data_IF_781602614427
#
_entry.id   IF_781602614427
#
_cell.length_a   1.000
_cell.length_b   1.000
_cell.length_c   1.000
_cell.angle_alpha   90.00
_cell.angle_beta   90.00
_cell.angle_gamma   90.00
#
_symmetry.space_group_name_H-M   'P 1'
#
loop_
_entity.id
_entity.type
_entity.pdbx_description
1 polymer ?
#
# COMPACT_ATOMS: atom_id res chain seq x y z
N UNK A 1 -2.85 -17.66 -39.50
CA UNK A 1 -1.27 -17.10 -38.81
C UNK A 1 -1.24 -17.72 -38.07
N UNK A 2 -0.13 -18.46 -37.59
CA UNK A 2 0.25 -19.08 -36.10
C UNK A 2 0.44 -17.79 -35.01
N UNK A 3 -1.16 -17.82 -33.99
CA UNK A 3 -0.84 -17.24 -33.04
C UNK A 3 0.38 -17.30 -32.83
N UNK A 4 1.43 -16.33 -32.14
CA UNK A 4 3.38 -16.41 -31.33
C UNK A 4 2.64 -16.36 -29.86
N UNK A 5 2.69 -17.82 -29.32
CA UNK A 5 2.26 -18.05 -28.30
C UNK A 5 3.07 -16.63 -27.15
N UNK A 6 1.93 -16.60 -26.12
CA UNK A 6 2.25 -15.58 -25.20
C UNK A 6 3.19 -16.41 -24.32
N UNK A 7 4.68 -16.29 -24.56
CA UNK A 7 5.28 -17.07 -23.78
C UNK A 7 6.25 -16.37 -22.51
N UNK A 8 5.41 -16.49 -21.58
CA UNK A 8 6.59 -15.98 -19.61
C UNK A 8 7.49 -16.46 -19.61
N UNK A 9 8.44 -15.63 -19.17
CA UNK A 9 9.60 -16.11 -18.14
C UNK A 9 9.10 -17.06 -17.50
N UNK A 10 9.89 -18.53 -17.16
CA UNK A 10 10.01 -19.08 -15.75
C UNK A 10 10.24 -18.32 -14.41
N UNK A 11 9.79 -17.16 -13.51
CA UNK A 11 10.45 -16.49 -12.64
C UNK A 11 10.25 -17.58 -11.81
N UNK A 12 11.29 -17.22 -10.43
CA UNK A 12 11.44 -18.57 -9.59
C UNK A 12 10.74 -17.83 -8.31
N UNK A 13 9.70 -18.60 -7.99
CA UNK A 13 8.96 -17.98 -6.77
C UNK A 13 8.51 -19.15 -5.44
N UNK A 14 8.74 -18.83 -4.34
CA UNK A 14 8.22 -19.71 -3.35
C UNK A 14 6.68 -19.55 -2.85
N UNK A 15 6.15 -20.83 -2.77
CA UNK A 15 4.80 -20.88 -2.22
C UNK A 15 4.61 -20.41 -0.43
N UNK A 16 4.09 -19.48 -0.39
CA UNK A 16 3.69 -18.89 1.42
C UNK A 16 2.43 -19.96 1.56
N UNK A 17 2.51 -20.50 2.90
CA UNK A 17 1.07 -21.44 3.76
C UNK A 17 -0.06 -19.78 3.60
N UNK A 18 -1.25 -20.12 3.10
CA UNK A 18 -1.92 -18.91 3.68
C UNK A 18 -1.83 -18.30 4.82
N UNK A 19 -1.81 -19.18 6.07
CA UNK A 19 -1.63 -18.49 7.31
C UNK A 19 -0.03 -17.91 7.90
N UNK A 20 0.83 -18.18 6.91
CA UNK A 20 1.85 -16.97 6.91
C UNK A 20 1.72 -16.10 6.29
N UNK A 21 1.19 -15.61 5.18
CA UNK A 21 1.12 -14.46 4.01
C UNK A 21 1.29 -13.38 4.62
N UNK A 22 0.61 -13.44 5.75
CA UNK A 22 0.55 -11.98 6.20
C UNK A 22 2.12 -11.55 6.99
N UNK A 23 2.53 -12.30 7.63
CA UNK A 23 3.81 -12.24 8.64
C UNK A 23 4.58 -12.32 7.69
N UNK A 24 4.79 -12.98 6.26
CA UNK A 24 5.94 -12.93 5.38
C UNK A 24 6.08 -11.53 4.65
N UNK A 25 4.81 -10.67 4.54
CA UNK A 25 4.93 -9.67 3.45
C UNK A 25 4.83 -8.49 4.40
N UNK A 26 4.05 -8.45 5.15
CA UNK A 26 3.07 -6.84 5.84
C UNK A 26 3.80 -6.38 6.41
N UNK A 27 5.31 -7.74 7.09
CA UNK A 27 5.95 -6.60 8.03
C UNK A 27 7.34 -5.67 7.71
N UNK A 28 7.58 -5.97 6.18
CA UNK A 28 8.85 -6.08 5.86
C UNK A 28 8.24 -4.64 4.71
N UNK A 29 7.23 -4.78 3.47
CA UNK A 29 6.38 -4.57 2.41
C UNK A 29 5.02 -3.97 2.70
N UNK A 30 5.16 -3.14 1.95
CA UNK A 30 3.76 -2.65 1.07
C UNK A 30 2.72 -2.95 0.25
N UNK A 31 1.31 -3.22 0.07
CA UNK A 31 0.49 -3.53 -0.99
C UNK A 31 0.96 -2.15 -1.61
N UNK A 32 1.49 -2.42 -2.91
CA UNK A 32 2.00 -1.09 -4.04
C UNK A 32 0.59 -1.26 -4.55
N UNK A 33 -0.72 -2.12 -5.01
CA UNK A 33 -2.10 -1.84 -5.74
C UNK A 33 -2.83 -1.51 -4.85
N UNK A 34 -3.13 -1.55 -3.70
CA UNK A 34 -3.97 -1.24 -2.76
C UNK A 34 -4.89 -0.08 -3.20
N UNK A 35 -6.22 0.33 -3.08
CA UNK A 35 -6.82 1.30 -3.24
C UNK A 35 -6.43 2.22 -2.38
N UNK A 36 -6.73 2.30 -1.56
CA UNK A 36 -5.85 2.98 -0.20
C UNK A 36 -4.75 3.87 0.02
N UNK A 37 -3.36 3.24 -0.65
CA UNK A 37 -2.53 3.71 -1.31
C UNK A 37 -2.72 4.64 -2.33
N UNK A 38 -3.48 4.48 -3.34
CA UNK A 38 -3.71 5.01 -4.00
C UNK A 38 -3.68 4.43 -5.53
N UNK A 39 -3.66 3.15 -5.90
CA UNK A 39 -3.70 2.14 -7.05
C UNK A 39 -5.05 1.75 -7.39
N UNK A 40 -5.20 1.80 -8.76
CA UNK A 40 -5.83 1.93 -9.78
C UNK A 40 -6.45 0.88 -11.04
N UNK A 41 -7.20 0.32 -11.20
CA UNK A 41 -7.62 -0.55 -12.48
C UNK A 41 -7.75 0.80 -12.90
N UNK A 42 -6.51 0.61 -14.37
CA UNK A 42 -6.91 1.35 -15.30
C UNK A 42 -7.36 0.60 -17.18
N UNK A 43 -7.53 -0.57 -16.88
CA UNK A 43 -8.27 -1.13 -18.20
C UNK A 43 -8.24 -2.86 -17.73
N UNK A 44 -9.28 -3.54 -18.52
CA UNK A 44 -9.57 -4.66 -18.05
C UNK A 44 -10.17 -5.35 -19.06
N UNK A 45 -9.86 -6.91 -19.87
CA UNK A 45 -10.73 -7.44 -20.93
C UNK A 45 -11.95 -7.41 -20.68
N UNK A 46 -12.16 -8.20 -19.18
CA UNK A 46 -14.09 -8.30 -18.35
C UNK A 46 -14.35 -7.89 -17.54
N UNK A 47 -15.58 -7.51 -17.03
CA UNK A 47 -16.07 -7.36 -15.82
C UNK A 47 -17.69 -7.94 -15.83
N UNK A 48 -17.89 -8.97 -16.59
CA UNK A 48 -19.71 -9.19 -16.73
C UNK A 48 -20.26 -9.66 -15.28
N UNK A 49 -19.43 -10.53 -14.43
CA UNK A 49 -19.90 -10.85 -13.08
C UNK A 49 -19.64 -9.48 -12.23
N UNK A 50 -18.83 -9.76 -12.16
CA UNK A 50 -18.22 -8.69 -10.46
C UNK A 50 -16.49 -7.74 -11.03
N UNK A 51 -16.83 -6.51 -11.17
CA UNK A 51 -15.88 -5.19 -11.18
C UNK A 51 -14.54 -5.61 -10.72
N UNK A 52 -13.47 -5.53 -11.39
CA UNK A 52 -12.53 -5.20 -11.01
C UNK A 52 -11.64 -4.57 -10.14
N UNK A 53 -12.53 -3.43 -10.04
CA UNK A 53 -12.11 -2.59 -9.07
C UNK A 53 -12.23 -3.13 -7.59
N UNK A 54 -12.73 -4.26 -6.63
CA UNK A 54 -13.25 -5.59 -5.87
C UNK A 54 -11.70 -6.14 -5.62
N UNK A 55 -10.47 -6.25 -6.76
CA UNK A 55 -9.43 -6.79 -6.57
C UNK A 55 -8.21 -6.63 -5.35
N UNK A 56 -8.31 -5.13 -5.52
CA UNK A 56 -7.64 -3.85 -4.95
C UNK A 56 -7.78 -3.02 -3.43
N UNK A 57 -9.72 -3.61 -3.22
CA UNK A 57 -10.33 -3.18 -2.03
C UNK A 57 -9.59 -3.87 -0.56
N UNK A 58 -8.80 -2.77 0.09
CA UNK A 58 -8.09 -3.31 1.55
C UNK A 58 -8.77 -4.34 2.45
N UNK A 59 -9.92 -4.34 2.57
CA UNK A 59 -10.46 -5.21 3.22
C UNK A 59 -11.15 -6.74 3.02
N UNK A 60 -10.65 -7.72 3.83
CA UNK A 60 -11.11 -9.01 3.21
C UNK A 60 -12.04 -8.91 2.51
N UNK A 61 -11.98 -10.41 1.18
CA UNK A 61 -13.90 -10.45 0.72
C UNK A 61 -14.73 -10.72 1.54
N UNK A 62 -15.86 -10.03 1.21
CA UNK A 62 -17.17 -10.77 2.18
C UNK A 62 -18.06 -11.24 0.94
N UNK A 63 -19.20 -12.27 1.40
CA UNK A 63 -20.23 -13.18 1.12
C UNK A 63 -21.25 -12.23 1.51
N UNK A 64 -22.52 -12.59 0.36
CA UNK A 64 -23.55 -12.31 0.65
C UNK A 64 -24.54 -13.04 -0.12
N UNK A 65 -25.09 -14.23 1.35
CA UNK A 65 -25.77 -15.31 0.19
C UNK A 65 -26.96 -14.65 -0.52
N UNK A 66 -27.19 -14.95 -1.23
CA UNK A 66 -28.65 -14.95 -1.95
C UNK A 66 -28.99 -12.97 -2.50
N UNK A 67 -27.71 -12.36 -2.52
CA UNK A 67 -27.86 -11.41 -2.76
C UNK A 67 -27.71 -11.24 -4.32
N UNK A 68 -28.40 -11.16 -5.57
CA UNK A 68 -28.57 -11.14 -6.88
C UNK A 68 -28.02 -9.35 -7.21
N UNK A 69 -27.03 -9.47 -8.63
CA UNK A 69 -27.16 -8.48 -9.46
C UNK A 69 -27.90 -8.76 -10.80
N UNK A 70 -27.78 -7.88 -11.40
CA UNK A 70 -28.18 -7.61 -12.93
C UNK A 70 -28.07 -9.20 -13.76
N UNK A 71 -26.37 -9.18 -13.66
CA UNK A 71 -25.67 -10.10 -14.09
C UNK A 71 -25.40 -11.65 -13.51
N UNK A 72 -25.60 -11.61 -12.07
CA UNK A 72 -25.50 -12.94 -11.58
C UNK A 72 -25.86 -12.48 -9.69
N UNK A 73 -25.14 -14.12 -9.20
CA UNK A 73 -25.23 -13.66 -7.52
C UNK A 73 -23.94 -12.44 -7.41
N UNK A 74 -24.38 -11.64 -6.60
CA UNK A 74 -22.88 -10.48 -6.03
C UNK A 74 -21.76 -11.06 -5.44
N UNK A 75 -20.77 -11.04 -6.08
CA UNK A 75 -19.35 -11.25 -5.41
C UNK A 75 -18.47 -9.92 -5.35
N UNK A 76 -17.82 -10.04 -3.85
CA UNK A 76 -16.96 -8.77 -3.46
C UNK A 76 -15.39 -9.36 -4.31
N UNK A 77 -15.25 -9.50 -5.44
CA UNK A 77 -14.13 -9.92 -6.25
C UNK A 77 -14.46 -9.24 -8.51
N UNK A 78 -13.51 -10.22 -8.39
CA UNK A 78 -13.24 -9.78 -10.26
C UNK A 78 -14.22 -10.94 -10.43
N UNK A 79 -14.91 -11.13 -11.47
CA UNK A 79 -15.34 -12.26 -12.01
C UNK A 79 -15.98 -12.04 -13.82
N UNK A 80 -15.16 -12.81 -14.58
CA UNK A 80 -15.48 -12.70 -16.19
C UNK A 80 -16.40 -13.23 -16.74
N UNK A 81 -16.90 -12.90 -18.03
CA UNK A 81 -17.99 -13.98 -18.86
C UNK A 81 -17.08 -15.23 -19.00
N UNK A 82 -17.63 -16.73 -19.39
CA UNK A 82 -17.42 -17.73 -19.46
C UNK A 82 -16.96 -17.81 -20.47
N UNK A 83 -16.31 -18.79 -20.74
CA UNK A 83 -15.38 -19.22 -22.35
C UNK A 83 -14.47 -18.55 -23.51
N UNK A 84 -14.10 -17.82 -22.32
CA UNK A 84 -13.42 -16.75 -23.01
C UNK A 84 -12.60 -17.36 -24.09
N UNK A 85 -12.75 -16.76 -25.31
CA UNK A 85 -11.73 -17.64 -26.83
C UNK A 85 -10.52 -17.02 -26.76
N UNK A 86 -10.26 -15.95 -26.35
CA UNK A 86 -8.65 -15.12 -25.82
C UNK A 86 -7.76 -16.35 -24.93
N UNK A 87 -6.42 -16.25 -24.81
CA UNK A 87 -5.88 -16.95 -24.06
C UNK A 87 -6.05 -16.63 -22.43
N UNK A 88 -6.12 -15.58 -22.00
CA UNK A 88 -6.91 -15.08 -20.64
C UNK A 88 -7.65 -14.03 -20.76
N UNK A 89 -8.10 -13.60 -19.44
CA UNK A 89 -8.78 -12.41 -18.96
C UNK A 89 -7.24 -11.40 -17.97
N UNK A 90 -7.75 -10.61 -18.47
CA UNK A 90 -6.54 -9.58 -17.53
C UNK A 90 -7.21 -8.03 -17.31
N UNK A 91 -6.28 -8.02 -16.05
CA UNK A 91 -6.48 -6.88 -15.96
C UNK A 91 -5.38 -5.67 -15.82
N UNK A 92 -5.45 -4.66 -15.99
CA UNK A 92 -3.94 -3.46 -16.31
C UNK A 92 -4.04 -2.23 -14.66
N UNK A 93 -3.72 -2.17 -13.87
CA UNK A 93 -3.49 -1.70 -12.50
C UNK A 93 -1.94 -0.60 -12.28
N UNK A 94 -1.93 0.73 -12.24
CA UNK A 94 -1.57 1.77 -11.84
C UNK A 94 -1.27 1.25 -10.08
N UNK A 95 -0.02 1.51 -9.87
CA UNK A 95 0.71 1.41 -8.48
C UNK A 95 0.37 2.85 -7.94
N UNK A 96 0.19 2.81 -6.47
CA UNK A 96 -0.78 3.35 -5.52
C UNK A 96 0.40 4.61 -5.55
N UNK A 97 2.13 4.10 -5.94
CA UNK A 97 3.19 4.90 -5.60
C UNK A 97 3.46 4.89 -7.00
N UNK A 98 4.37 5.84 -6.79
CA UNK A 98 5.10 6.75 -7.87
C UNK A 98 5.70 5.88 -9.19
N UNK A 99 6.39 4.79 -8.00
CA UNK A 99 7.19 3.48 -8.89
C UNK A 99 7.30 2.27 -7.55
N UNK A 100 7.72 1.13 -7.85
CA UNK A 100 8.01 0.21 -6.57
C UNK A 100 8.68 -0.77 -7.64
N UNK A 101 9.22 -1.77 -6.49
CA UNK A 101 9.75 -2.90 -6.60
C UNK A 101 9.43 -4.28 -5.90
N UNK A 102 9.10 -5.16 -6.43
CA UNK A 102 8.44 -6.28 -6.16
C UNK A 102 8.91 -7.53 -4.98
N UNK A 103 8.62 -7.74 -3.92
CA UNK A 103 8.86 -9.00 -3.30
C UNK A 103 8.06 -10.08 -3.41
N UNK A 104 6.66 -9.97 -3.87
CA UNK A 104 6.16 -11.10 -3.26
C UNK A 104 4.16 -10.80 -3.93
N UNK A 105 3.90 -11.60 -4.36
CA UNK A 105 2.72 -11.75 -4.97
C UNK A 105 1.28 -12.33 -3.77
N UNK A 106 0.23 -12.09 -3.53
CA UNK A 106 -0.92 -12.54 -3.25
C UNK A 106 -2.19 -12.85 -3.82
N UNK A 107 -2.67 -13.72 -4.61
CA UNK A 107 -4.03 -14.04 -4.74
C UNK A 107 -5.42 -14.57 -3.59
N UNK A 108 -6.16 -13.35 -3.58
CA UNK A 108 -7.35 -15.07 -3.20
C UNK A 108 -8.38 -14.98 -3.82
N UNK A 109 -9.02 -16.10 -3.82
CA UNK A 109 -10.05 -17.09 -4.57
C UNK A 109 -12.06 -16.58 -3.97
N UNK A 110 -11.22 -16.54 -2.28
CA UNK A 110 -12.19 -16.73 -1.63
C UNK A 110 -14.03 -16.40 -2.49
N UNK A 111 -14.34 -17.25 -1.90
CA UNK A 111 -15.74 -17.86 -2.10
C UNK A 111 -16.09 -17.88 -3.44
N UNK A 112 -14.97 -17.47 -4.44
CA UNK A 112 -15.25 -18.71 -6.11
C UNK A 112 -14.59 -19.95 -5.45
N UNK A 113 -15.77 -20.81 -5.89
CA UNK A 113 -15.75 -22.53 -5.37
C UNK A 113 -16.10 -23.49 -6.76
N UNK A 114 -15.01 -23.55 -7.74
CA UNK A 114 -15.70 -24.06 -8.83
C UNK A 114 -15.92 -23.42 -10.02
N UNK A 115 -15.52 -22.13 -10.03
CA UNK A 115 -15.70 -20.73 -10.64
C UNK A 115 -14.23 -19.87 -10.33
N UNK A 116 -13.60 -20.68 -9.79
CA UNK A 116 -12.55 -19.46 -9.41
C UNK A 116 -11.26 -19.34 -10.69
N UNK A 117 -10.51 -18.05 -10.91
CA UNK A 117 -9.34 -18.28 -11.88
C UNK A 117 -8.17 -20.11 -11.39
N UNK A 118 -8.21 -20.56 -12.82
CA UNK A 118 -7.74 -21.75 -12.98
C UNK A 118 -5.97 -21.32 -12.49
N UNK A 119 -5.20 -20.39 -13.27
CA UNK A 119 -4.14 -20.31 -13.16
C UNK A 119 -3.80 -18.63 -13.47
N UNK A 120 -2.99 -18.23 -13.28
CA UNK A 120 -2.47 -17.05 -13.18
C UNK A 120 -1.31 -16.34 -13.31
N UNK A 121 -0.93 -15.06 -13.94
CA UNK A 121 0.08 -14.80 -14.16
C UNK A 121 0.20 -13.75 -13.72
N UNK A 122 1.84 -12.76 -13.17
CA UNK A 122 1.74 -11.31 -13.29
C UNK A 122 2.64 -10.80 -14.09
N UNK A 123 2.79 -9.55 -14.80
CA UNK A 123 4.00 -8.93 -15.67
C UNK A 123 3.39 -7.29 -15.20
N UNK A 124 4.37 -6.84 -14.76
CA UNK A 124 4.90 -5.13 -14.55
C UNK A 124 5.71 -4.34 -15.61
N UNK A 125 5.36 -3.03 -16.10
CA UNK A 125 6.35 -2.21 -16.89
C UNK A 125 6.29 -1.15 -16.06
N UNK A 126 7.75 -0.22 -16.01
CA UNK A 126 7.81 0.90 -16.24
C UNK A 126 7.38 2.06 -17.77
N UNK A 127 6.58 2.58 -16.95
CA UNK A 127 5.78 3.50 -18.19
C UNK A 127 4.97 4.96 -17.43
N UNK A 128 5.42 6.19 -17.24
CA UNK A 128 4.89 7.21 -16.53
C UNK A 128 3.38 7.33 -17.57
N UNK A 129 3.17 7.12 -18.87
CA UNK A 129 1.94 7.43 -19.54
C UNK A 129 0.97 6.55 -19.78
N UNK A 130 -0.34 6.55 -18.75
CA UNK A 130 -1.07 5.80 -18.80
C UNK A 130 -1.92 5.53 -19.61
N UNK A 131 -2.15 6.26 -20.64
CA UNK A 131 -2.77 6.12 -21.82
C UNK A 131 -1.88 5.42 -23.31
N UNK A 132 -0.31 5.38 -22.78
CA UNK A 132 0.51 3.88 -23.74
C UNK A 132 -0.04 3.11 -23.36
N UNK A 133 -0.46 2.92 -21.68
CA UNK A 133 -0.18 0.90 -21.39
C UNK A 133 -1.34 0.65 -21.43
N UNK A 134 -2.43 1.37 -20.88
CA UNK A 134 -3.40 0.87 -21.73
C UNK A 134 -3.77 0.66 -23.30
N UNK A 135 -3.45 1.68 -23.77
CA UNK A 135 -3.12 0.90 -25.62
C UNK A 135 -2.68 -0.43 -25.67
N UNK A 136 -2.49 -1.22 -24.63
CA UNK A 136 -1.85 -2.55 -24.99
C UNK A 136 -2.81 -3.32 -25.95
N UNK A 137 -2.93 -4.25 -27.10
CA UNK A 137 -2.92 -5.12 -27.63
C UNK A 137 -2.55 -6.27 -27.73
N UNK A 138 -2.23 -7.39 -26.68
CA UNK A 138 -2.11 -8.35 -26.61
C UNK A 138 -0.64 -8.86 -26.88
N UNK A 139 0.09 -7.97 -27.24
CA UNK A 139 1.77 -8.13 -27.48
C UNK A 139 2.84 -7.97 -26.46
N UNK A 140 3.54 -8.54 -26.46
CA UNK A 140 4.68 -8.33 -25.46
C UNK A 140 5.09 -7.09 -24.75
N UNK A 141 5.34 -6.65 -25.91
CA UNK A 141 6.04 -4.87 -25.71
C UNK A 141 6.88 -4.79 -24.83
N UNK A 142 6.86 -3.66 -23.68
CA UNK A 142 7.21 -3.51 -22.32
C UNK A 142 7.12 -4.22 -21.30
N UNK A 143 6.45 -5.22 -21.27
CA UNK A 143 6.02 -6.15 -20.57
C UNK A 143 6.98 -6.81 -20.17
N UNK A 144 7.13 -6.91 -18.19
CA UNK A 144 8.13 -8.03 -18.03
C UNK A 144 7.50 -8.91 -16.75
N UNK A 145 7.76 -10.18 -17.27
CA UNK A 145 7.32 -11.19 -15.81
C UNK A 145 7.59 -10.84 -14.49
N UNK A 146 6.87 -11.02 -13.66
CA UNK A 146 6.53 -10.73 -12.22
C UNK A 146 6.67 -11.67 -11.99
N UNK A 147 5.85 -12.72 -12.22
CA UNK A 147 4.98 -14.11 -11.63
C UNK A 147 4.95 -14.87 -12.95
N UNK A 148 5.67 -15.81 -13.57
CA UNK A 148 5.35 -17.09 -14.20
C UNK A 148 3.60 -17.23 -13.94
N UNK A 149 2.96 -18.43 -14.92
CA UNK A 149 1.85 -18.82 -14.57
C UNK A 149 2.00 -19.88 -13.50
N UNK A 150 1.06 -19.58 -12.76
CA UNK A 150 1.15 -20.32 -11.15
C UNK A 150 -0.67 -21.10 -11.07
N UNK A 151 -0.66 -22.20 -10.64
CA UNK A 151 -1.95 -22.88 -10.52
C UNK A 151 -2.73 -21.90 -9.65
N UNK A 152 -4.20 -21.75 -9.28
CA UNK A 152 -4.89 -21.42 -8.22
C UNK A 152 -5.94 -22.54 -7.74
N UNK A 153 -6.62 -22.74 -6.68
CA UNK A 153 -7.31 -23.07 -6.26
C UNK A 153 -8.98 -22.85 -5.87
N UNK A 154 -9.95 -23.40 -5.39
CA UNK A 154 -11.21 -22.62 -5.02
C UNK A 154 -10.97 -22.79 -3.31
N UNK A 155 -11.37 -20.96 -3.64
CA UNK A 155 -11.80 -20.04 -2.02
C UNK A 155 -10.87 -20.39 -1.19
N UNK A 156 -9.35 -19.90 -1.79
CA UNK A 156 -8.30 -19.79 -0.95
C UNK A 156 -7.58 -18.93 -1.47
N UNK A 157 -6.55 -18.15 -0.22
CA UNK A 157 -5.62 -17.70 -0.12
C UNK A 157 -4.06 -18.08 -1.06
N UNK A 158 -3.56 -17.41 -1.95
CA UNK A 158 -2.37 -17.69 -2.39
C UNK A 158 -1.58 -17.11 -2.24
N UNK A 159 -0.19 -17.00 -1.73
CA UNK A 159 0.83 -16.56 -1.72
C UNK A 159 2.17 -16.94 -2.44
N UNK A 160 3.04 -15.87 -3.42
CA UNK A 160 4.31 -16.23 -3.84
C UNK A 160 5.48 -15.51 -3.46
N UNK A 161 6.39 -15.62 -2.78
CA UNK A 161 7.70 -14.57 -2.55
C UNK A 161 8.29 -15.32 -3.88
N UNK A 162 8.97 -13.79 -4.74
CA UNK A 162 9.91 -14.31 -5.04
C UNK A 162 11.01 -14.46 -4.62
N UNK A 163 12.36 -15.69 -5.41
CA UNK A 163 13.32 -15.95 -4.52
C UNK A 163 14.59 -14.97 -4.56
N UNK A 164 14.28 -14.07 -5.83
CA UNK A 164 15.29 -12.82 -5.72
C UNK A 164 14.35 -11.67 -6.42
N UNK A 165 13.84 -10.73 -5.26
CA UNK A 165 12.97 -9.19 -5.57
C UNK A 165 13.21 -8.65 -6.87
N UNK A 166 12.41 -8.15 -7.27
CA UNK A 166 12.81 -7.54 -8.86
C UNK A 166 13.85 -6.09 -8.30
N UNK A 167 14.59 -6.09 -9.34
CA UNK A 167 15.94 -4.66 -9.00
C UNK A 167 14.92 -3.74 -10.04
N UNK A 168 14.58 -4.09 -10.79
CA UNK A 168 13.80 -3.42 -11.55
C UNK A 168 12.33 -2.86 -10.70
N UNK A 169 12.43 -1.04 -11.08
CA UNK A 169 11.08 -0.14 -10.97
C UNK A 169 9.80 -0.67 -11.90
N UNK A 170 8.82 -1.25 -11.20
CA UNK A 170 7.83 -0.58 -12.03
C UNK A 170 6.65 0.16 -11.58
N UNK A 171 6.13 1.09 -12.59
CA UNK A 171 4.51 2.08 -12.02
C UNK A 171 3.20 1.45 -12.56
N UNK A 172 3.04 -0.10 -13.32
CA UNK A 172 2.28 -0.84 -14.11
C UNK A 172 2.43 -1.83 -13.80
N UNK A 173 1.40 -2.87 -13.22
CA UNK A 173 1.05 -4.30 -13.61
C UNK A 173 -0.32 -4.85 -13.57
N UNK A 174 0.12 -6.16 -14.46
CA UNK A 174 -1.08 -6.42 -15.14
C UNK A 174 -0.97 -8.16 -14.76
N UNK A 175 -2.68 -8.41 -14.27
CA UNK A 175 -2.88 -9.56 -13.87
C UNK A 175 -3.90 -10.11 -14.89
N UNK A 176 -3.15 -11.72 -15.34
CA UNK A 176 -3.61 -12.64 -16.47
C UNK A 176 -4.51 -13.57 -15.56
N UNK A 177 -5.62 -14.14 -16.04
CA UNK A 177 -6.16 -14.82 -15.49
C UNK A 177 -6.76 -16.15 -16.57
N UNK A 178 -6.03 -17.66 -16.28
CA UNK A 178 -6.37 -18.50 -17.44
C UNK A 178 -7.39 -19.38 -17.57
N UNK A 179 -8.27 -19.26 -18.13
CA UNK A 179 -8.48 -18.61 -19.41
C UNK A 179 -9.40 -17.40 -18.73
N UNK A 180 -10.37 -17.85 -18.00
CA UNK A 180 -11.45 -17.13 -17.24
C UNK A 180 -11.55 -17.45 -16.17
N UNK A 181 -12.65 -16.91 -15.31
CA UNK A 181 -13.50 -17.11 -13.85
C UNK A 181 -12.75 -15.87 -12.74
N UNK A 182 -12.86 -16.32 -11.54
CA UNK A 182 -13.10 -15.33 -10.31
C UNK A 182 -11.99 -15.23 -9.30
N UNK A 183 -11.68 -14.14 -9.32
CA UNK A 183 -10.90 -13.53 -7.86
C UNK A 183 -10.95 -12.60 -7.32
N UNK A 184 -10.89 -12.91 -5.93
CA UNK A 184 -11.45 -11.88 -5.01
C UNK A 184 -10.38 -10.34 -4.51
N UNK A 185 -9.16 -11.18 -4.21
CA UNK A 185 -8.23 -9.84 -4.35
C UNK A 185 -7.29 -10.33 -5.01
N UNK A 186 -6.30 -8.82 -5.25
CA UNK A 186 -4.74 -9.39 -5.71
C UNK A 186 -4.46 -8.01 -4.96
N UNK A 187 -3.14 -8.85 -3.83
CA UNK A 187 -1.73 -8.07 -3.68
C UNK A 187 -0.67 -7.65 -4.19
N UNK A 188 0.08 -6.82 -4.34
CA UNK A 188 1.60 -6.90 -4.83
C UNK A 188 2.14 -5.94 -4.19
N UNK A 189 3.22 -7.26 -2.87
CA UNK A 189 3.78 -6.91 -1.87
C UNK A 189 5.20 -6.12 -2.38
N UNK A 190 6.00 -4.79 -1.73
CA UNK A 190 6.89 -4.48 -2.28
C UNK A 190 7.58 -3.39 -1.65
N UNK A 191 8.34 -2.47 -2.01
CA UNK A 191 8.99 -1.57 -1.73
C UNK A 191 8.89 0.14 -3.00
N UNK A 192 8.03 0.89 -2.44
CA UNK A 192 8.15 2.00 -3.12
C UNK A 192 9.15 2.75 -3.36
N UNK A 193 9.43 2.93 -4.74
CA UNK A 193 10.45 3.89 -5.18
C UNK A 193 10.19 5.43 -5.77
N UNK A 194 10.50 6.36 -4.96
CA UNK A 194 10.33 7.41 -5.19
C UNK A 194 10.86 8.16 -6.71
N UNK A 195 9.75 8.80 -7.29
CA UNK A 195 10.17 9.51 -8.44
C UNK A 195 10.45 10.92 -8.15
N UNK A 196 11.05 11.50 -7.74
CA UNK A 196 10.99 13.38 -7.25
C UNK A 196 11.39 13.81 -8.12
N UNK A 197 10.18 14.84 -8.48
CA UNK A 197 10.98 16.12 -9.27
C UNK A 197 12.19 16.83 -10.05
N UNK A 198 12.85 17.14 -10.68
CA UNK A 198 13.96 17.20 -10.71
C UNK A 198 13.77 18.59 -10.23
N UNK A 199 12.87 19.85 -9.99
CA UNK A 199 12.90 21.09 -9.28
C UNK A 199 13.54 20.65 -7.43
N UNK A 200 14.57 20.96 -6.88
CA UNK A 200 14.33 20.87 -5.36
C UNK A 200 13.82 21.41 -4.77
N UNK A 201 13.55 22.63 -5.51
CA UNK A 201 12.48 23.53 -4.42
C UNK A 201 11.20 23.47 -3.96
N UNK A 202 10.55 21.97 -4.65
CA UNK A 202 9.66 21.33 -5.04
C UNK A 202 9.44 21.03 -3.06
N UNK A 203 8.10 21.67 -2.58
CA UNK A 203 7.70 20.98 -1.55
C UNK A 203 7.07 19.51 -1.34
N UNK A 204 7.31 18.48 -0.95
CA UNK A 204 6.66 17.38 -0.91
C UNK A 204 6.25 17.11 0.15
N UNK A 205 5.35 16.18 0.48
CA UNK A 205 5.10 15.20 1.89
C UNK A 205 6.24 14.31 1.69
N UNK A 206 7.05 14.20 2.83
CA UNK A 206 8.52 13.20 2.61
C UNK A 206 7.83 11.94 3.41
N UNK A 207 6.95 12.38 4.08
CA UNK A 207 6.75 11.24 5.20
C UNK A 207 5.68 10.32 4.81
N UNK A 208 4.81 10.59 3.72
CA UNK A 208 4.27 9.95 2.02
C UNK A 208 4.87 8.47 1.96
N UNK A 209 3.62 7.49 2.11
CA UNK A 209 4.42 6.13 1.64
C UNK A 209 4.13 5.93 0.39
N UNK A 210 3.66 7.30 -0.60
CA UNK A 210 3.57 7.61 -1.93
C UNK A 210 5.23 8.01 -2.33
N UNK A 211 5.71 8.76 -1.27
CA UNK A 211 6.75 9.14 -1.40
C UNK A 211 7.93 8.68 -0.84
N UNK A 212 7.53 7.35 -0.44
CA UNK A 212 8.78 5.97 0.10
C UNK A 212 9.18 6.67 2.16
N UNK A 213 8.26 7.34 2.44
CA UNK A 213 8.14 7.29 3.78
C UNK A 213 7.33 6.18 4.50
N UNK A 214 8.17 5.51 5.81
CA UNK A 214 7.76 4.39 6.51
C UNK A 214 7.81 4.50 7.74
N UNK A 215 6.64 3.71 8.56
CA UNK A 215 6.75 3.41 9.30
C UNK A 215 7.21 2.61 10.22
N UNK A 216 8.75 2.82 10.98
CA UNK A 216 9.29 1.99 11.04
C UNK A 216 9.26 1.06 12.43
N UNK A 217 8.50 1.44 13.54
CA UNK A 217 8.31 1.16 14.80
C UNK A 217 6.96 2.59 14.99
N UNK A 218 6.42 1.90 16.67
CA UNK A 218 5.80 2.35 17.42
C UNK A 218 5.52 1.55 18.77
N UNK A 219 4.74 2.55 20.08
CA UNK A 219 5.09 1.95 20.81
C UNK A 219 4.36 1.11 21.26
N UNK A 220 2.69 1.03 20.83
CA UNK A 220 1.32 0.12 20.87
C UNK A 220 0.16 -0.05 19.49
N UNK A 221 -0.35 -0.72 19.05
CA UNK A 221 -1.16 -0.80 18.06
C UNK A 221 -2.35 -1.57 18.27
N UNK A 222 -3.26 -0.79 19.26
CA UNK A 222 -4.40 -1.90 19.66
C UNK A 222 -5.71 -1.89 18.25
N UNK A 223 -5.84 -0.46 17.84
CA UNK A 223 -6.71 -0.29 16.77
C UNK A 223 -5.99 0.29 15.31
N UNK A 224 -6.32 -0.34 14.26
CA UNK A 224 -5.49 -0.03 12.95
C UNK A 224 -3.67 -0.47 12.74
N UNK A 225 -3.28 0.62 12.17
CA UNK A 225 -1.50 0.51 12.37
C UNK A 225 -0.99 1.67 11.79
N UNK A 226 0.53 2.19 12.56
CA UNK A 226 1.18 3.17 12.22
C UNK A 226 1.39 3.57 10.46
N UNK A 227 1.53 2.15 10.42
CA UNK A 227 1.20 2.74 8.39
C UNK A 227 0.60 3.19 7.83
N UNK A 228 -1.01 3.27 8.56
CA UNK A 228 -1.99 4.23 7.89
C UNK A 228 -1.55 5.44 7.92
N UNK A 229 -1.00 5.86 9.01
CA UNK A 229 -0.36 7.37 9.11
C UNK A 229 0.02 7.96 8.03
N UNK A 230 0.72 7.35 6.98
CA UNK A 230 1.46 7.65 5.80
C UNK A 230 0.61 7.67 4.61
N UNK A 231 -0.68 7.21 4.87
CA UNK A 231 -1.53 7.07 3.71
C UNK A 231 -2.28 7.94 3.29
N UNK A 232 -2.95 8.31 1.54
CA UNK A 232 -2.71 9.42 0.67
C UNK A 232 -4.60 9.84 1.68
N UNK A 233 -4.96 11.32 1.35
CA UNK A 233 -6.42 11.04 1.90
C UNK A 233 -6.54 11.24 3.08
N UNK A 234 -7.83 11.29 3.55
CA UNK A 234 -8.03 11.67 5.32
C UNK A 234 -8.66 9.65 5.97
N UNK A 235 -8.75 9.01 4.97
CA UNK A 235 -9.65 7.76 5.00
C UNK A 235 -10.88 8.29 5.61
N UNK A 236 -11.72 6.75 5.71
CA UNK A 236 -13.13 6.97 6.27
C UNK A 236 -13.88 6.89 7.19
N UNK A 237 -13.25 6.35 8.20
CA UNK A 237 -13.51 5.62 9.49
C UNK A 237 -12.31 5.94 10.43
N UNK A 238 -12.57 5.33 11.50
CA UNK A 238 -11.11 4.92 12.57
C UNK A 238 -10.49 3.54 12.29
N UNK A 239 -11.31 3.10 11.31
CA UNK A 239 -10.44 1.67 10.88
C UNK A 239 -9.09 2.14 9.84
N UNK A 240 -8.80 3.25 9.50
CA UNK A 240 -7.78 3.09 8.36
C UNK A 240 -6.77 4.60 9.08
N UNK A 241 -7.29 4.43 10.38
CA UNK A 241 -5.92 5.50 11.07
C UNK A 241 -4.93 4.31 12.13
N UNK A 242 -4.18 4.92 12.77
CA UNK A 242 -3.85 4.55 14.11
C UNK A 242 -4.22 4.54 15.31
N UNK A 243 -4.28 3.34 16.57
CA UNK A 243 -4.96 3.83 17.60
C UNK A 243 -4.42 2.99 18.83
N UNK A 244 -4.08 4.00 19.72
CA UNK A 244 -3.15 2.71 21.02
C UNK A 244 -4.20 2.62 22.25
N UNK A 245 -4.39 1.87 23.28
CA UNK A 245 -4.97 1.06 24.47
C UNK A 245 -4.94 2.56 25.13
N UNK A 246 -6.28 2.52 25.95
CA UNK A 246 -6.15 3.39 26.73
C UNK A 246 -5.51 3.35 27.78
N UNK A 247 -4.27 4.25 28.16
CA UNK A 247 -3.58 4.26 29.30
C UNK A 247 -4.24 4.61 30.95
N UNK A 248 -3.65 4.75 31.48
CA UNK A 248 -3.71 4.77 33.05
C UNK A 248 -2.48 5.75 34.13
N UNK A 249 -1.69 5.17 33.27
CA UNK A 249 -0.38 5.32 33.82
C UNK A 249 0.18 6.74 34.35
N UNK A 250 0.59 7.54 34.62
CA UNK A 250 1.00 9.17 35.03
C UNK A 250 2.30 9.34 33.88
N UNK A 251 1.96 9.86 33.27
CA UNK A 251 2.88 10.56 32.56
C UNK A 251 3.62 9.65 30.90
N UNK A 252 2.41 8.48 30.98
CA UNK A 252 2.46 7.76 29.79
C UNK A 252 2.17 8.16 28.40
N UNK A 253 3.08 7.61 27.29
CA UNK A 253 2.56 8.33 25.97
C UNK A 253 3.27 7.17 24.81
N UNK A 254 2.32 7.22 23.70
CA UNK A 254 2.32 6.69 22.75
C UNK A 254 3.05 7.51 21.79
N UNK A 255 4.08 6.49 20.80
CA UNK A 255 5.13 6.76 19.56
C UNK A 255 4.81 6.29 18.56
N UNK A 256 5.35 6.99 17.13
CA UNK A 256 5.61 6.01 16.37
C UNK A 256 6.85 6.64 15.39
N UNK A 257 7.83 6.11 15.42
CA UNK A 257 9.06 6.94 14.17
C UNK A 257 8.57 6.22 12.95
N UNK A 258 9.20 7.39 12.23
CA UNK A 258 9.06 7.66 10.47
C UNK A 258 10.11 7.79 9.67
N UNK A 259 10.12 6.92 9.18
CA UNK A 259 11.55 7.34 8.49
C UNK A 259 11.01 7.85 7.17
N UNK A 260 11.70 9.54 6.68
CA UNK A 260 11.51 10.18 5.62
C UNK A 260 11.75 9.32 4.54
N UNK A 261 10.99 9.62 3.03
CA UNK A 261 11.19 9.03 2.08
C UNK A 261 12.57 9.43 1.30
N UNK A 262 13.01 10.90 1.81
CA UNK A 262 14.26 11.37 1.12
C UNK A 262 15.14 11.98 2.69
N UNK A 263 16.38 12.49 2.98
CA UNK A 263 16.60 13.47 3.96
C UNK A 263 16.03 14.88 3.17
N UNK A 264 15.63 15.50 4.32
CA UNK A 264 14.89 16.44 4.34
C UNK A 264 14.66 18.09 4.98
N UNK A 265 14.95 18.87 4.31
CA UNK A 265 14.45 20.25 5.27
C UNK A 265 13.20 20.70 5.21
N UNK A 266 12.73 20.47 7.04
CA UNK A 266 11.00 20.27 7.30
C UNK A 266 10.34 21.67 7.18
N UNK A 267 10.07 22.06 6.87
CA UNK A 267 9.16 23.19 6.88
C UNK A 267 7.94 23.77 7.95
N UNK A 268 6.88 22.30 7.01
CA UNK A 268 5.62 22.43 8.04
C UNK A 268 4.95 20.80 8.42
N UNK A 269 4.58 20.77 9.25
CA UNK A 269 4.46 19.80 9.63
C UNK A 269 1.92 19.51 9.67
N UNK A 270 1.98 18.08 9.45
CA UNK A 270 0.49 18.41 9.50
C UNK A 270 -0.13 17.14 10.44
N UNK A 271 -0.80 17.09 11.49
CA UNK A 271 -1.58 15.86 12.05
C UNK A 271 -2.79 15.86 11.99
N UNK A 272 -3.26 14.41 11.27
CA UNK A 272 -5.03 14.98 11.39
C UNK A 272 -5.40 13.49 12.41
N UNK A 273 -6.49 14.03 12.98
CA UNK A 273 -6.73 13.39 14.26
C UNK A 273 -8.44 12.95 13.50
N UNK A 274 -8.50 12.85 12.00
CA UNK A 274 -9.90 12.92 11.27
C UNK A 274 -10.37 11.42 11.82
N UNK A 275 -11.99 11.44 11.90
CA UNK A 275 -12.50 10.42 12.52
C UNK A 275 -12.56 9.90 14.12
N UNK A 276 -11.56 10.35 14.99
CA UNK A 276 -10.95 10.06 16.29
C UNK A 276 -11.64 11.39 17.32
N UNK A 277 -12.78 10.87 17.38
CA UNK A 277 -13.73 12.43 18.06
C UNK A 277 -14.16 12.28 19.76
N UNK A 278 -13.74 11.08 20.12
CA UNK A 278 -14.14 10.49 21.70
C UNK A 278 -12.57 10.25 22.10
N UNK A 279 -11.56 10.00 21.02
CA UNK A 279 -10.24 8.92 21.31
C UNK A 279 -9.25 9.68 20.62
N UNK A 280 -9.56 11.26 20.39
CA UNK A 280 -8.09 11.84 19.74
C UNK A 280 -6.69 11.88 20.88
N UNK A 281 -6.07 12.40 20.58
CA UNK A 281 -4.84 12.36 21.73
C UNK A 281 -5.38 13.59 22.51
N UNK A 282 -5.00 13.89 23.72
CA UNK A 282 -5.04 15.51 24.30
C UNK A 282 -4.34 16.17 23.76
N UNK A 283 -3.21 15.64 23.79
CA UNK A 283 -1.69 16.91 22.96
C UNK A 283 -1.03 16.03 21.97
N UNK A 284 -0.16 16.41 20.62
CA UNK A 284 0.88 15.85 20.44
C UNK A 284 1.56 16.47 20.37
N UNK A 285 3.36 15.63 20.36
CA UNK A 285 4.27 16.36 19.73
C UNK A 285 5.09 15.78 18.62
N UNK A 286 6.19 16.46 18.36
CA UNK A 286 7.11 15.93 16.95
C UNK A 286 8.49 16.07 17.24
N UNK A 287 9.45 14.83 17.45
CA UNK A 287 10.93 15.19 17.59
C UNK A 287 11.63 14.65 16.08
N UNK A 288 12.54 15.24 15.67
CA UNK A 288 13.51 15.08 14.48
C UNK A 288 14.65 14.57 14.39
N UNK A 289 15.23 13.83 13.60
CA UNK A 289 16.77 12.99 14.17
C UNK A 289 17.22 13.69 12.83
N UNK A 290 18.46 13.51 12.21
CA UNK A 290 19.52 13.25 11.13
C UNK A 290 20.35 11.92 11.72
N UNK A 291 19.71 10.73 11.16
CA UNK A 291 20.43 9.72 11.61
C UNK A 291 21.43 8.82 11.07
N UNK A 292 22.28 8.93 11.26
CA UNK A 292 23.79 8.27 10.61
C UNK A 292 24.16 6.95 11.26
N UNK A 293 24.16 6.70 11.99
CA UNK A 293 23.93 5.17 12.28
C UNK A 293 23.71 3.93 11.67
N UNK A 294 24.05 3.30 12.01
CA UNK A 294 23.66 2.03 11.43
C UNK A 294 22.36 1.28 11.56
N UNK A 295 21.52 0.91 10.74
CA UNK A 295 20.02 0.67 10.68
C UNK A 295 19.02 2.11 11.17
N UNK A 296 17.95 1.49 12.05
CA UNK A 296 17.04 2.40 12.22
C UNK A 296 17.29 3.16 13.70
N UNK A 297 16.68 4.05 14.24
CA UNK A 297 17.15 4.75 15.59
C UNK A 297 15.82 4.54 16.38
N UNK A 298 16.58 4.13 17.68
CA UNK A 298 15.67 3.95 18.43
C UNK A 298 14.83 4.91 18.96
N UNK A 299 13.72 4.49 19.94
CA UNK A 299 12.90 5.98 20.58
C UNK A 299 14.05 6.45 21.35
N UNK A 300 14.62 6.03 22.15
CA UNK A 300 15.80 6.53 23.23
C UNK A 300 16.98 6.93 22.85
N UNK A 301 16.71 6.98 21.19
CA UNK A 301 18.40 6.99 20.70
C UNK A 301 18.44 8.75 21.02
N UNK A 302 20.44 8.97 20.92
CA UNK A 302 20.73 10.68 21.33
C UNK A 302 19.84 10.91 20.03
N UNK A 303 20.03 12.15 19.96
CA UNK A 303 19.86 13.21 18.97
C UNK A 303 18.29 13.65 18.50
N UNK A 304 17.04 13.27 19.52
CA UNK A 304 16.49 13.43 19.12
C UNK A 304 15.98 14.93 19.32
N UNK A 305 15.39 15.51 18.47
CA UNK A 305 15.43 17.39 19.15
C UNK A 305 13.58 17.78 18.40
N UNK A 306 13.00 18.80 19.48
CA UNK A 306 11.83 19.19 19.27
C UNK A 306 11.61 19.77 17.78
N UNK A 307 10.52 18.88 17.23
CA UNK A 307 10.53 19.04 15.64
C UNK A 307 9.18 20.15 15.88
N UNK A 308 8.32 19.97 16.86
CA UNK A 308 6.65 20.59 17.21
C UNK A 308 6.68 20.33 18.82
N UNK A 309 6.55 21.93 19.00
CA UNK A 309 6.22 21.31 20.79
C UNK A 309 4.88 20.54 20.90
N UNK A 310 4.89 20.24 22.52
CA UNK A 310 3.49 19.96 22.62
C UNK A 310 2.17 20.37 23.10
N UNK A 311 1.44 20.37 21.60
CA UNK A 311 0.26 20.69 21.25
C UNK A 311 -0.89 19.98 21.75
N UNK A 312 -2.60 20.98 22.09
CA UNK A 312 -3.44 20.22 22.13
C UNK A 312 -3.99 20.29 20.85
N UNK A 313 -4.72 18.98 20.92
CA UNK A 313 -5.47 18.17 20.06
C UNK A 313 -6.95 18.47 19.84
N UNK A 314 -7.86 18.72 18.78
CA UNK A 314 -9.28 18.77 18.81
C UNK A 314 -9.78 17.40 18.06
N UNK A 315 -11.13 17.00 18.40
CA UNK A 315 -11.50 15.88 17.60
C UNK A 315 -11.68 16.19 16.05
N UNK A 316 -11.10 15.52 15.28
CA UNK A 316 -11.94 15.16 13.68
C UNK A 316 -10.90 16.55 13.00
N UNK A 317 -9.89 16.97 13.07
CA UNK A 317 -8.94 17.54 12.86
C UNK A 317 -7.85 18.01 12.73
N UNK A 318 -7.72 18.93 11.16
CA UNK A 318 -6.19 18.81 10.92
C UNK A 318 -5.29 19.99 11.59
N UNK A 319 -4.09 19.32 12.45
CA UNK A 319 -3.46 20.52 13.19
C UNK A 319 -1.86 20.92 12.21
N UNK A 320 -1.60 22.03 11.90
CA UNK A 320 -1.04 22.58 11.19
C UNK A 320 0.03 23.04 12.02
N UNK A 321 1.37 22.51 12.08
CA UNK A 321 2.50 23.45 12.64
C UNK A 321 3.51 23.69 11.77
N UNK A 322 4.35 24.97 12.06
CA UNK A 322 5.45 25.22 11.22
C UNK A 322 6.57 24.67 12.10
N UNK A 323 8.04 23.97 11.51
CA UNK A 323 8.97 23.58 11.69
C UNK A 323 10.12 24.08 13.21
N UNK A 324 10.17 23.62 13.91
CA UNK A 324 11.03 24.56 15.10
C UNK A 324 12.66 24.04 14.62
N UNK A 325 13.02 23.54 13.76
CA UNK A 325 14.36 23.06 13.49
C UNK A 325 14.52 23.44 11.76
N UNK A 326 13.87 25.02 11.34
CA UNK A 326 14.48 25.60 9.99
C UNK A 326 15.70 25.05 9.58
N UNK A 327 15.57 24.39 8.34
CA UNK A 327 17.21 24.45 7.93
C UNK A 327 17.59 22.96 8.45
N UNK A 328 17.58 22.88 9.22
CA UNK A 328 18.13 21.47 9.50
C UNK A 328 17.83 20.00 8.92
N UNK A 329 18.77 19.60 8.56
CA UNK A 329 18.49 18.04 7.59
C UNK A 329 17.96 17.18 8.88
N UNK A 330 16.56 16.77 8.23
CA UNK A 330 15.95 15.28 9.21
C UNK A 330 15.55 14.11 7.98
N UNK A 331 16.35 13.20 8.79
CA UNK A 331 16.20 11.56 8.28
C UNK A 331 14.45 10.86 8.71
N UNK A 332 14.06 11.23 9.84
CA UNK A 332 13.27 10.66 10.68
C UNK A 332 12.67 11.82 11.42
N UNK A 333 11.24 11.25 11.56
CA UNK A 333 10.25 11.94 12.67
C UNK A 333 9.84 10.96 13.65
N UNK A 334 9.69 11.41 15.01
CA UNK A 334 9.30 10.04 15.93
C UNK A 334 7.42 11.12 16.47
N UNK A 335 6.51 11.27 16.34
CA UNK A 335 5.21 11.30 16.52
C UNK A 335 5.29 10.91 17.99
N UNK A 336 4.32 11.74 18.74
CA UNK A 336 4.26 11.46 20.14
C UNK A 336 3.25 11.98 20.51
N UNK A 337 2.08 10.97 20.78
CA UNK A 337 0.84 11.03 21.41
C UNK A 337 0.29 11.03 22.85
N UNK A 338 -0.25 12.50 23.71
CA UNK A 338 -0.40 12.12 24.96
C UNK A 338 -1.92 12.96 25.49
N UNK A 339 -2.03 11.42 26.31
CA UNK A 339 -1.30 10.33 26.82
C UNK A 339 -1.01 9.32 26.20
N UNK A 340 -2.49 8.93 25.13
CA UNK A 340 -2.94 7.82 24.05
C UNK A 340 -3.69 7.85 23.02
N UNK A 341 -4.35 7.35 22.59
CA UNK A 341 -5.52 8.19 21.40
C UNK A 341 -5.07 7.49 19.74
N UNK A 342 -6.02 8.31 18.87
CA UNK A 342 -5.97 7.79 17.55
C UNK A 342 -5.53 9.39 16.60
N UNK A 343 -4.37 8.83 15.84
CA UNK A 343 -4.41 9.82 14.98
C UNK A 343 -4.85 9.18 13.15
N UNK A 344 -5.57 9.72 12.85
CA UNK A 344 -5.30 9.34 11.03
C UNK A 344 -4.03 9.45 10.14
N UNK A 345 -3.52 10.56 10.09
CA UNK A 345 -2.30 10.80 9.25
C UNK A 345 -1.40 11.61 9.82
N UNK A 346 -0.03 12.03 9.54
CA UNK A 346 0.72 12.52 9.30
C UNK A 346 1.80 13.12 8.36
N UNK A 347 1.85 14.20 7.97
CA UNK A 347 2.21 14.69 6.89
C UNK A 347 3.68 15.60 7.07
N UNK A 348 5.00 15.51 6.77
CA UNK A 348 6.19 16.42 7.13
C UNK A 348 6.46 16.80 5.42
N UNK A 349 5.74 17.89 5.26
CA UNK A 349 6.35 19.04 4.39
C UNK A 349 7.46 19.59 4.59
N UNK A 350 8.83 18.99 3.17
CA UNK A 350 9.84 20.04 3.55
C UNK A 350 10.01 19.80 1.80
N UNK A 351 11.34 19.97 1.83
CA UNK A 351 12.97 20.68 0.37
C UNK A 351 13.12 18.87 0.56
N UNK A 352 14.25 18.82 -0.65
CA UNK A 352 14.95 17.57 0.09
C UNK A 352 16.39 18.19 0.05
N UNK A 353 16.69 17.53 0.71
CA UNK A 353 18.35 18.19 1.62
C UNK A 353 19.53 17.90 0.37
#
# INVERSE_FOLDING_TARGET
MASQEYKLESIKATRIAPDDIDTTFRSSSIDLVSGTLGGKILAFSDEWFAEAQNLITPTPPIRQPGKMVYTGAWYDGWETRRHNTAPFDWVILRLGVASGTVEGIEVDTAFFNGNHAPHISVEGVYNLNDDEVVSWKGERGGWETILGIEECGPSQRFGWKLDVPTTKKYTHVRLNMYPDGGIARFRLFGHAVPVFPDDKEAILDLASAQNGGVAISCSDQHFGTKDNLLLPGRGKDMGDGWETARSRGKDHVDWTIIRLGAPTRVQNLLVDTAYFRGNYPQQVKLEAIQWEGSGEPGVDAEGWKALVAPSKCKADFEHEFDSLLQDAVTTHVKLVIIPDGGVKRVRVYGKRA
#
